data_IF_312544078561
#
_entry.id   IF_312544078561
#
_cell.length_a   1.000
_cell.length_b   1.000
_cell.length_c   1.000
_cell.angle_alpha   90.00
_cell.angle_beta   90.00
_cell.angle_gamma   90.00
#
_symmetry.space_group_name_H-M   'P 1'
#
loop_
_entity.id
_entity.type
_entity.pdbx_description
1 polymer ?
#
# COMPACT_ATOMS: atom_id res chain seq x y z
N UNK A 1 11.39 -7.45 6.42
CA UNK A 1 11.16 -7.89 4.93
C UNK A 1 9.75 -6.93 4.39
N UNK A 2 9.84 -6.49 3.20
CA UNK A 2 8.69 -6.07 2.87
C UNK A 2 7.25 -6.94 3.20
N UNK A 3 6.04 -6.95 4.11
CA UNK A 3 5.24 -7.50 3.67
C UNK A 3 4.30 -6.90 2.61
N UNK A 4 3.85 -7.14 1.66
CA UNK A 4 2.95 -6.56 0.58
C UNK A 4 1.68 -5.95 1.71
N UNK A 5 1.09 -6.82 2.54
CA UNK A 5 0.50 -5.85 2.97
C UNK A 5 0.58 -5.31 4.12
N UNK A 6 1.71 -5.49 4.97
CA UNK A 6 1.93 -4.71 5.86
C UNK A 6 1.97 -3.41 5.80
N UNK A 7 1.89 -2.26 6.81
CA UNK A 7 2.19 -1.25 6.93
C UNK A 7 3.49 -1.00 7.66
N UNK A 8 3.71 0.31 7.82
CA UNK A 8 4.77 0.72 8.16
C UNK A 8 5.30 0.84 9.73
N UNK A 9 4.10 0.25 10.45
CA UNK A 9 3.73 -0.74 12.07
C UNK A 9 3.62 -1.98 12.62
N UNK A 10 4.37 -2.36 11.10
CA UNK A 10 4.19 -3.85 11.00
C UNK A 10 2.82 -4.61 11.00
N UNK A 11 1.97 -3.99 10.95
CA UNK A 11 0.41 -4.54 11.38
C UNK A 11 0.18 -4.71 10.03
N UNK A 12 -0.58 -6.13 10.50
CA UNK A 12 -1.14 -7.24 8.93
C UNK A 12 -3.30 -7.24 9.84
N UNK A 13 -3.91 -6.61 8.82
CA UNK A 13 -4.90 -6.54 9.15
C UNK A 13 -5.78 -8.29 9.10
N UNK A 14 -6.62 -8.98 9.55
CA UNK A 14 -6.79 -10.11 9.47
C UNK A 14 -7.61 -10.22 8.20
N UNK A 15 -8.37 -9.57 8.07
CA UNK A 15 -8.96 -9.21 7.10
C UNK A 15 -8.81 -8.79 5.61
N UNK A 16 -7.74 -8.39 5.61
CA UNK A 16 -6.51 -8.50 3.76
C UNK A 16 -6.28 -10.01 3.74
N UNK A 17 -5.84 -10.43 4.71
CA UNK A 17 -5.21 -12.07 4.60
C UNK A 17 -6.57 -12.75 3.97
N UNK A 18 -7.30 -12.27 4.39
CA UNK A 18 -8.64 -13.31 4.18
C UNK A 18 -9.12 -12.94 2.85
N UNK A 19 -9.04 -11.77 2.26
CA UNK A 19 -9.49 -11.21 0.86
C UNK A 19 -8.33 -11.60 0.00
N UNK A 20 -6.85 -11.54 0.58
CA UNK A 20 -5.56 -11.92 -0.08
C UNK A 20 -5.66 -13.31 -0.99
N UNK A 21 -6.35 -14.43 0.27
CA UNK A 21 -6.20 -15.91 0.09
C UNK A 21 -7.84 -16.39 -0.67
N UNK A 22 -8.43 -15.36 -0.72
CA UNK A 22 -9.99 -15.68 -1.11
C UNK A 22 -9.75 -14.86 -2.71
N UNK A 23 -9.36 -13.87 -3.15
CA UNK A 23 -8.84 -13.03 -4.59
C UNK A 23 -7.64 -14.01 -5.08
N UNK A 24 -6.84 -14.15 -4.44
CA UNK A 24 -5.93 -15.25 -5.07
C UNK A 24 -5.84 -16.41 -5.53
N UNK A 25 -6.85 -17.56 -4.48
CA UNK A 25 -7.40 -18.66 -5.18
C UNK A 25 -8.13 -18.62 -6.45
N UNK A 26 -8.86 -17.73 -6.16
CA UNK A 26 -10.13 -17.35 -7.55
C UNK A 26 -9.29 -17.37 -8.32
N UNK A 27 -8.51 -16.65 -8.79
CA UNK A 27 -7.91 -16.10 -10.01
C UNK A 27 -6.66 -17.14 -10.56
N UNK A 28 -6.02 -17.97 -9.46
CA UNK A 28 -5.29 -19.08 -10.05
C UNK A 28 -6.10 -20.74 -10.57
N UNK A 29 -7.79 -20.60 -10.30
CA UNK A 29 -8.07 -21.66 -11.09
C UNK A 29 -7.99 -21.58 -12.61
N UNK A 30 -7.42 -22.80 -12.75
CA UNK A 30 -7.55 -23.32 -14.03
C UNK A 30 -5.61 -22.97 -14.78
N UNK A 31 -4.74 -22.40 -13.82
CA UNK A 31 -3.58 -21.80 -13.99
C UNK A 31 -2.78 -23.30 -13.50
N UNK A 32 -2.48 -23.73 -15.32
CA UNK A 32 -2.02 -25.21 -14.85
C UNK A 32 -0.25 -25.22 -14.92
N UNK A 33 0.35 -23.63 -15.27
CA UNK A 33 1.46 -23.81 -15.06
C UNK A 33 2.56 -24.41 -13.82
N UNK A 34 1.76 -23.67 -12.51
CA UNK A 34 2.24 -24.44 -11.27
C UNK A 34 1.86 -25.73 -11.08
N UNK A 35 2.33 -27.14 -10.49
CA UNK A 35 1.69 -27.98 -10.06
C UNK A 35 2.07 -28.36 -8.53
N UNK A 36 2.36 -27.42 -7.75
CA UNK A 36 2.81 -27.90 -6.75
C UNK A 36 2.34 -26.36 -5.44
N UNK A 37 1.73 -25.68 -5.99
CA UNK A 37 0.77 -24.71 -5.12
C UNK A 37 -0.81 -24.54 -5.43
N UNK A 38 -1.66 -24.20 -4.40
CA UNK A 38 -3.07 -23.77 -4.77
C UNK A 38 -3.27 -22.20 -5.31
N UNK A 39 -2.17 -21.57 -5.07
CA UNK A 39 -1.98 -19.95 -5.62
C UNK A 39 -0.60 -19.58 -6.28
N UNK A 40 -0.77 -19.39 -7.59
CA UNK A 40 -0.01 -18.82 -8.55
C UNK A 40 0.71 -17.61 -8.24
N UNK A 41 2.10 -17.49 -8.65
CA UNK A 41 2.41 -16.09 -8.39
C UNK A 41 1.58 -14.87 -9.08
N UNK A 42 0.92 -14.65 -10.27
CA UNK A 42 0.56 -14.25 -11.37
C UNK A 42 -0.76 -13.49 -10.18
N UNK A 43 -1.53 -14.83 -9.97
CA UNK A 43 -2.59 -14.85 -9.00
C UNK A 43 -2.52 -13.56 -8.31
N UNK A 44 -1.68 -14.39 -6.84
CA UNK A 44 -0.80 -13.42 -5.88
C UNK A 44 -1.27 -12.06 -5.94
N UNK A 45 0.14 -11.90 -7.31
CA UNK A 45 0.28 -10.49 -7.17
C UNK A 45 -0.86 -8.93 -8.11
N UNK A 46 -1.94 -10.34 -8.83
CA UNK A 46 -3.09 -9.16 -8.51
C UNK A 46 -4.12 -8.57 -7.56
N UNK A 47 -4.08 -10.01 -6.90
CA UNK A 47 -5.07 -10.01 -5.39
C UNK A 47 -4.63 -8.55 -4.25
N UNK A 48 -3.06 -8.69 -4.64
CA UNK A 48 -2.53 -7.41 -4.14
C UNK A 48 -3.44 -5.96 -4.40
N UNK A 49 -3.24 -5.76 -5.48
CA UNK A 49 -4.54 -4.65 -5.87
C UNK A 49 -5.60 -4.68 -5.43
N UNK A 50 -6.73 -5.65 -5.81
CA UNK A 50 -8.00 -5.70 -4.80
C UNK A 50 -8.02 -5.27 -3.57
N UNK A 51 -6.82 -5.90 -2.75
CA UNK A 51 -6.65 -5.69 -1.66
C UNK A 51 -6.34 -4.39 -1.09
N UNK A 52 -5.52 -3.56 -1.76
CA UNK A 52 -4.85 -2.18 -1.55
C UNK A 52 -5.93 -1.28 -1.88
N UNK A 53 -6.80 -1.10 -2.48
CA UNK A 53 -7.89 -0.84 -2.93
C UNK A 53 -9.30 -0.84 -2.14
N UNK A 54 -9.47 -1.86 -1.31
CA UNK A 54 -10.50 -2.33 -0.83
C UNK A 54 -10.19 -2.11 0.90
N UNK A 55 -8.91 -1.67 1.51
CA UNK A 55 -8.19 -1.22 2.12
C UNK A 55 -8.61 0.22 2.17
N UNK A 56 -7.80 0.74 1.35
CA UNK A 56 -8.41 2.11 1.88
C UNK A 56 -9.71 2.86 1.82
N UNK A 57 -10.63 2.07 1.16
CA UNK A 57 -11.95 1.98 1.01
C UNK A 57 -12.45 1.71 2.50
N UNK A 58 -12.49 0.80 2.88
CA UNK A 58 -12.43 0.53 5.00
C UNK A 58 -12.09 1.84 5.66
N UNK A 59 -10.50 2.42 5.01
CA UNK A 59 -9.82 3.17 6.66
C UNK A 59 -11.17 3.94 6.34
N UNK A 60 -11.40 4.79 5.02
CA UNK A 60 -11.71 6.09 5.04
C UNK A 60 -13.71 5.64 5.17
N UNK A 61 -14.10 4.28 5.47
CA UNK A 61 -15.57 4.05 6.12
C UNK A 61 -15.16 3.88 7.78
N UNK A 62 -14.06 3.57 7.94
CA UNK A 62 -13.59 3.72 9.63
C UNK A 62 -13.16 4.86 10.36
N UNK A 63 -12.48 5.74 9.58
CA UNK A 63 -11.91 6.77 10.00
C UNK A 63 -11.56 7.86 8.72
N UNK A 64 -12.71 8.74 8.85
CA UNK A 64 -13.00 9.74 7.68
C UNK A 64 -11.43 10.34 7.48
N UNK A 65 -10.78 11.01 8.50
CA UNK A 65 -9.45 11.86 8.63
C UNK A 65 -8.25 11.37 7.45
N UNK A 66 -8.34 9.81 7.63
CA UNK A 66 -6.89 9.13 6.28
C UNK A 66 -7.01 9.06 5.98
N UNK A 67 -8.62 8.24 5.95
CA UNK A 67 -9.10 7.86 4.29
C UNK A 67 -9.27 9.43 3.46
N UNK A 68 -9.85 10.52 3.38
CA UNK A 68 -9.47 11.61 3.10
C UNK A 68 -8.81 12.38 2.23
N UNK A 69 -7.49 11.74 3.43
CA UNK A 69 -6.03 12.47 3.43
C UNK A 69 -5.39 11.88 1.99
N UNK A 70 -5.85 9.58 2.31
CA UNK A 70 -5.39 9.23 1.22
C UNK A 70 -5.99 9.53 -0.26
N UNK A 71 -7.05 9.46 -0.27
CA UNK A 71 -7.76 10.37 -1.37
C UNK A 71 -7.34 11.75 -2.13
N UNK A 72 -7.12 12.18 -1.63
CA UNK A 72 -6.49 13.67 -2.24
C UNK A 72 -5.25 12.91 -2.44
N UNK A 73 -4.00 12.30 -1.61
CA UNK A 73 -3.09 11.34 -2.03
C UNK A 73 -3.05 11.26 -3.87
N UNK A 74 -4.29 10.40 -4.07
CA UNK A 74 -4.02 9.70 -5.13
C UNK A 74 -4.73 11.07 -6.48
N UNK A 75 -4.58 11.92 -6.12
CA UNK A 75 -5.30 12.58 -7.10
C UNK A 75 -3.60 13.12 -7.68
N UNK A 76 -2.85 13.61 -6.95
CA UNK A 76 -1.28 13.12 -7.44
C UNK A 76 -0.26 12.19 -8.07
N UNK A 77 -0.97 11.09 -8.16
CA UNK A 77 0.07 9.97 -8.44
C UNK A 77 0.21 9.54 -10.00
N UNK A 78 -0.48 10.37 -10.85
CA UNK A 78 -0.05 10.55 -12.12
C UNK A 78 1.29 11.69 -12.61
N UNK A 79 1.40 12.65 -11.65
CA UNK A 79 2.47 13.71 -11.14
C UNK A 79 3.71 12.91 -10.85
N UNK A 80 3.46 12.89 -9.52
CA UNK A 80 4.16 12.27 -8.60
C UNK A 80 4.79 11.14 -8.80
N UNK A 81 5.69 10.60 -7.99
CA UNK A 81 6.67 9.25 -7.91
C UNK A 81 7.37 9.61 -6.52
N UNK A 82 6.99 8.15 -6.19
CA UNK A 82 7.70 7.83 -4.83
C UNK A 82 9.35 7.97 -5.02
N UNK A 83 9.90 7.90 -3.85
CA UNK A 83 9.94 8.72 -2.64
C UNK A 83 9.67 10.31 -2.88
N UNK A 84 8.59 11.04 -2.15
CA UNK A 84 8.42 12.61 -2.52
C UNK A 84 8.58 13.32 -1.23
N UNK A 85 7.98 14.58 -1.31
CA UNK A 85 8.08 15.28 0.17
C UNK A 85 7.04 15.81 0.03
N UNK A 86 6.60 16.08 1.10
CA UNK A 86 5.30 16.11 1.74
C UNK A 86 4.55 17.63 0.55
N UNK A 87 5.13 18.32 0.50
CA UNK A 87 4.97 19.69 -0.45
C UNK A 87 4.42 19.00 -1.64
N UNK A 88 4.92 17.60 -2.07
CA UNK A 88 4.43 17.21 -3.33
C UNK A 88 3.39 17.16 -3.78
N UNK A 89 2.64 16.64 -2.78
CA UNK A 89 1.19 15.86 -2.41
C UNK A 89 0.45 16.98 -1.89
N UNK A 90 0.77 18.24 -1.27
CA UNK A 90 -0.17 19.00 -0.49
C UNK A 90 -0.43 18.49 1.06
N UNK A 91 0.58 18.02 1.58
CA UNK A 91 0.59 17.27 3.05
C UNK A 91 1.15 18.58 4.14
N UNK A 92 0.07 18.77 4.59
CA UNK A 92 0.89 19.76 5.93
C UNK A 92 1.23 19.22 7.33
N UNK A 93 2.18 19.20 8.34
CA UNK A 93 2.42 18.51 9.33
C UNK A 93 1.56 18.00 9.84
N UNK A 94 0.56 18.04 10.46
CA UNK A 94 -1.06 17.65 11.06
C UNK A 94 -1.15 16.22 10.10
N UNK A 95 -1.34 16.29 8.99
CA UNK A 95 -1.67 15.31 8.06
C UNK A 95 -0.27 14.15 7.66
N UNK A 96 0.73 14.62 7.31
CA UNK A 96 1.66 13.50 7.60
C UNK A 96 1.76 13.10 9.14
N UNK A 97 1.52 13.69 10.14
CA UNK A 97 1.45 13.01 11.74
C UNK A 97 0.35 11.84 11.47
N UNK A 98 -1.08 12.75 11.12
CA UNK A 98 -1.95 11.40 10.91
C UNK A 98 -1.14 10.08 10.32
N UNK A 99 -0.99 10.50 8.86
CA UNK A 99 -0.54 9.15 8.22
C UNK A 99 0.74 8.01 8.77
N UNK A 100 1.65 8.93 9.84
CA UNK A 100 2.76 8.10 10.09
C UNK A 100 1.60 7.29 11.33
N UNK A 101 0.71 7.84 11.99
CA UNK A 101 0.17 7.12 12.98
C UNK A 101 -0.37 5.66 12.57
N UNK A 102 -0.94 5.99 11.31
CA UNK A 102 -1.98 4.87 10.82
C UNK A 102 -0.97 3.72 9.84
N UNK A 103 0.74 4.28 10.31
CA UNK A 103 1.63 3.57 9.42
C UNK A 103 1.48 3.61 7.71
N UNK A 104 0.92 4.51 7.24
CA UNK A 104 0.51 5.05 5.93
C UNK A 104 1.46 5.56 5.17
N UNK A 105 2.22 6.14 5.98
CA UNK A 105 3.68 7.10 5.74
C UNK A 105 5.04 6.98 6.81
N UNK A 106 6.27 7.34 5.93
CA UNK A 106 7.13 7.00 6.81
C UNK A 106 8.39 7.90 5.86
N UNK A 107 9.03 8.52 7.43
CA UNK A 107 10.19 9.42 6.19
C UNK A 107 11.64 8.40 6.31
N UNK A 108 12.14 8.82 5.26
CA UNK A 108 13.28 8.08 4.95
C UNK A 108 14.06 8.46 4.81
N UNK A 109 16.05 8.04 5.27
CA UNK A 109 17.25 8.34 5.67
C UNK A 109 17.25 9.56 4.67
N UNK A 110 16.93 9.43 3.71
CA UNK A 110 17.02 10.45 2.46
C UNK A 110 16.27 11.91 2.57
N UNK A 111 15.53 11.57 3.77
CA UNK A 111 14.49 12.84 4.01
C UNK A 111 13.08 12.80 3.35
N UNK A 112 13.05 11.75 2.51
CA UNK A 112 11.86 11.48 1.68
C UNK A 112 10.54 11.08 2.44
N UNK A 113 9.72 11.12 1.70
CA UNK A 113 8.25 9.85 2.45
C UNK A 113 8.43 8.99 1.23
N UNK A 114 8.28 7.76 2.11
CA UNK A 114 7.50 6.25 1.42
C UNK A 114 6.23 5.83 1.90
N UNK A 115 5.51 4.96 1.11
CA UNK A 115 4.48 4.42 1.84
C UNK A 115 4.55 2.95 1.25
N UNK A 116 4.01 2.33 2.20
CA UNK A 116 4.05 0.87 2.67
C UNK A 116 3.00 0.26 0.86
N UNK A 117 3.59 -0.79 0.31
CA UNK A 117 3.24 -1.38 -1.15
C UNK A 117 1.81 -1.35 -0.70
N UNK A 118 1.17 -1.32 -0.22
CA UNK A 118 -0.61 -1.84 0.38
C UNK A 118 -1.05 -0.63 0.07
N UNK A 119 -0.84 0.28 0.42
CA UNK A 119 -1.13 2.08 0.62
C UNK A 119 -0.44 2.59 -0.89
N UNK A 120 1.02 2.36 -1.11
CA UNK A 120 1.18 2.87 -2.88
C UNK A 120 0.37 1.95 -3.68
N UNK A 121 -0.20 0.71 -3.71
CA UNK A 121 -0.99 0.56 -5.00
C UNK A 121 -2.41 0.75 -4.93
N UNK A 122 -3.07 0.95 -3.68
CA UNK A 122 -4.14 1.81 -3.80
C UNK A 122 -4.38 3.05 -4.23
N UNK A 123 -3.10 3.91 -4.13
CA UNK A 123 -2.92 5.54 -5.09
C UNK A 123 -2.52 5.48 -5.89
N UNK A 124 -2.29 4.67 -6.59
CA UNK A 124 -1.64 4.55 -7.97
C UNK A 124 0.05 5.04 -8.11
N UNK A 125 0.87 5.25 -6.80
CA UNK A 125 1.98 6.36 -6.96
C UNK A 125 3.00 5.00 -7.94
N UNK A 126 3.72 5.68 -8.42
CA UNK A 126 5.15 4.91 -9.21
C UNK A 126 6.34 4.92 -8.08
N UNK A 127 7.09 4.25 -8.49
CA UNK A 127 8.28 4.44 -7.72
C UNK A 127 9.36 5.05 -8.53
N UNK A 128 10.65 5.61 -8.09
CA UNK A 128 11.74 6.26 -9.18
C UNK A 128 12.49 5.32 -8.54
N UNK A 129 13.55 4.92 -9.54
CA UNK A 129 14.49 3.72 -9.07
C UNK A 129 13.82 2.32 -8.42
N UNK A 130 15.22 1.64 -8.01
CA UNK A 130 14.27 0.34 -7.51
C UNK A 130 13.88 0.68 -5.81
N UNK A 131 13.09 0.07 -5.50
CA UNK A 131 12.51 0.24 -4.44
C UNK A 131 13.39 -0.26 -3.28
N UNK A 132 13.53 0.79 -2.26
CA UNK A 132 14.41 0.64 -1.63
C UNK A 132 13.59 0.37 0.31
N UNK A 133 14.49 -0.52 0.88
CA UNK A 133 13.99 -0.44 2.68
C UNK A 133 14.39 0.40 3.05
N UNK A 134 13.45 0.97 4.13
CA UNK A 134 13.40 2.43 4.91
C UNK A 134 14.15 1.02 6.22
N UNK A 135 15.55 1.71 6.63
CA UNK A 135 15.97 0.61 7.50
C UNK A 135 15.86 2.11 8.63
N UNK A 136 15.03 1.77 10.31
CA UNK A 136 15.12 2.45 11.20
C UNK A 136 13.97 2.99 12.00
N UNK A 137 13.25 1.60 11.85
CA UNK A 137 12.11 1.78 13.16
C UNK A 137 12.62 1.06 14.19
#
# INVERSE_FOLDING_TARGET
MPAALADFKEQIQARDVVRFLCEAARASVGDGRWSDRVLTPAAMRRALGECSRAKVEEINQENPRPGKLLRHMSSFSESVKMPFEASDVELRPDDVEALEEWGALARDADGRYRMPEIYRHALGFRTQGRARVVRGL
#
